data_IF_192148624825
#
_entry.id   IF_192148624825
#
_cell.length_a   1.000
_cell.length_b   1.000
_cell.length_c   1.000
_cell.angle_alpha   90.00
_cell.angle_beta   90.00
_cell.angle_gamma   90.00
#
_symmetry.space_group_name_H-M   'P 1'
#
loop_
_entity.id
_entity.type
_entity.pdbx_description
1 polymer ?
#
# COMPACT_ATOMS: atom_id res chain seq x y z
N UNK A 1 3.97 -10.69 5.60
CA UNK A 1 4.33 -10.17 4.38
C UNK A 1 4.75 -8.38 4.20
N UNK A 2 5.50 -8.08 3.11
CA UNK A 2 5.77 -6.80 2.59
C UNK A 2 4.40 -6.59 1.27
N UNK A 3 3.94 -5.51 1.05
CA UNK A 3 2.99 -5.13 -0.04
C UNK A 3 3.02 -4.28 -0.46
N UNK A 4 3.30 -3.64 -1.83
CA UNK A 4 3.45 -2.52 -2.20
C UNK A 4 1.69 -2.53 -2.90
N UNK A 5 1.17 -1.22 -2.97
CA UNK A 5 -0.21 -0.63 -2.81
C UNK A 5 0.22 0.34 -3.96
N UNK A 6 -0.51 0.49 -4.54
CA UNK A 6 -0.91 1.34 -5.72
C UNK A 6 -2.38 1.77 -5.65
N UNK A 7 -2.08 3.50 -5.08
CA UNK A 7 -3.97 3.63 -4.92
C UNK A 7 -4.26 5.01 -5.30
N UNK A 8 -5.45 5.70 -5.45
CA UNK A 8 -5.50 7.02 -5.48
C UNK A 8 -6.13 7.61 -4.36
N UNK A 9 -5.67 8.86 -3.55
CA UNK A 9 -5.97 9.77 -2.14
C UNK A 9 -7.35 9.98 -2.03
N UNK A 10 -8.22 9.57 -3.02
CA UNK A 10 -9.77 9.49 -2.76
C UNK A 10 -10.35 8.72 -3.90
N UNK A 11 -11.93 8.15 -3.48
CA UNK A 11 -12.42 7.73 -4.36
C UNK A 11 -13.73 8.13 -4.78
N UNK A 12 -13.67 10.13 -4.56
CA UNK A 12 -13.75 10.52 -4.84
C UNK A 12 -14.35 11.56 -6.41
N UNK A 13 -12.87 11.15 -6.85
CA UNK A 13 -12.69 11.76 -8.20
C UNK A 13 -12.07 10.38 -9.03
N UNK A 14 -12.28 10.52 -10.35
CA UNK A 14 -11.85 9.84 -11.17
C UNK A 14 -10.40 9.46 -11.47
N UNK A 15 -10.01 8.07 -11.13
CA UNK A 15 -8.25 8.05 -11.57
C UNK A 15 -7.73 8.57 -12.40
N UNK A 16 -6.55 8.99 -12.30
CA UNK A 16 -6.08 9.56 -12.97
C UNK A 16 -4.52 9.17 -12.71
N UNK A 17 -3.92 8.42 -13.58
CA UNK A 17 -2.79 7.97 -14.44
C UNK A 17 -1.06 8.29 -13.30
N UNK A 18 -1.49 9.52 -13.52
CA UNK A 18 -0.34 10.88 -12.74
C UNK A 18 -0.31 10.85 -11.24
N UNK A 19 -1.85 10.61 -10.82
CA UNK A 19 -1.67 10.85 -9.63
C UNK A 19 -1.76 9.84 -8.83
N UNK A 20 -1.34 8.46 -9.12
CA UNK A 20 -1.35 6.87 -8.69
C UNK A 20 0.08 7.41 -7.61
N UNK A 21 -0.16 6.91 -6.50
CA UNK A 21 0.28 6.70 -5.58
C UNK A 21 0.75 5.47 -4.81
N UNK A 22 2.18 5.41 -4.24
CA UNK A 22 2.63 4.02 -3.61
C UNK A 22 2.57 4.09 -2.03
N UNK A 23 2.16 2.99 -1.54
CA UNK A 23 2.30 3.21 0.00
C UNK A 23 2.83 1.62 -0.04
N UNK A 24 3.57 1.01 1.33
CA UNK A 24 3.95 -0.13 1.85
C UNK A 24 3.65 -0.55 2.74
N UNK A 25 2.79 -1.81 2.56
CA UNK A 25 2.18 -2.02 4.37
C UNK A 25 2.59 -3.49 4.79
N UNK A 26 3.33 -4.02 5.53
CA UNK A 26 3.17 -5.52 6.35
C UNK A 26 1.67 -5.87 6.78
N UNK A 27 1.63 -7.10 6.15
CA UNK A 27 0.57 -7.84 6.42
C UNK A 27 0.53 -9.44 6.44
N UNK A 28 -0.67 -10.43 7.09
CA UNK A 28 -0.26 -11.34 6.98
C UNK A 28 -0.73 -12.11 5.64
N UNK A 29 -1.81 -11.57 4.87
CA UNK A 29 -2.39 -11.82 3.86
C UNK A 29 -2.77 -10.57 2.65
N UNK A 30 -3.15 -10.66 1.12
CA UNK A 30 -3.75 -9.87 0.63
C UNK A 30 -4.63 -9.32 1.20
N UNK A 31 -5.88 -10.18 1.41
CA UNK A 31 -6.65 -9.92 2.34
C UNK A 31 -7.24 -8.52 3.58
N UNK A 32 -6.06 -8.92 4.58
CA UNK A 32 -5.66 -8.38 5.74
C UNK A 32 -5.12 -6.92 5.25
N UNK A 33 -4.17 -6.91 4.25
CA UNK A 33 -3.66 -5.65 3.88
C UNK A 33 -4.51 -4.73 3.53
N UNK A 34 -5.52 -5.41 2.49
CA UNK A 34 -6.63 -4.57 1.94
C UNK A 34 -7.65 -3.95 2.88
N UNK A 35 -7.98 -4.74 3.99
CA UNK A 35 -8.88 -4.49 5.01
C UNK A 35 -8.21 -3.40 6.13
N UNK A 36 -6.89 -3.48 6.01
CA UNK A 36 -6.13 -2.36 6.97
C UNK A 36 -6.04 -0.70 6.35
N UNK A 37 -5.75 -1.04 4.69
CA UNK A 37 -6.18 0.09 4.10
C UNK A 37 -7.22 0.71 4.17
N UNK A 38 -8.11 0.08 3.74
CA UNK A 38 -9.85 0.42 3.71
C UNK A 38 -10.40 0.90 4.86
N UNK A 39 -9.87 0.29 6.16
CA UNK A 39 -9.75 0.62 7.74
C UNK A 39 -9.44 2.17 8.26
N UNK A 40 -8.58 2.25 8.07
CA UNK A 40 -7.76 3.46 8.15
C UNK A 40 -7.10 4.58 6.83
N UNK A 41 -8.18 4.51 6.00
CA UNK A 41 -7.54 5.00 4.82
C UNK A 41 -8.99 5.79 4.05
N UNK A 42 -9.29 6.73 3.12
CA UNK A 42 -9.60 7.45 1.96
C UNK A 42 -9.56 6.57 1.26
N UNK A 43 -8.60 5.85 0.91
CA UNK A 43 -7.61 5.57 -0.69
C UNK A 43 -8.32 4.94 -1.44
N UNK A 44 -8.73 5.17 -3.00
CA UNK A 44 -9.18 4.34 -3.79
C UNK A 44 -7.93 3.00 -4.21
N UNK A 45 -8.20 1.86 -3.51
CA UNK A 45 -6.83 1.25 -4.19
C UNK A 45 -7.14 0.04 -5.33
N UNK A 46 -6.08 0.10 -6.20
CA UNK A 46 -6.16 0.06 -7.37
C UNK A 46 -5.38 -1.44 -7.63
N UNK A 47 -4.10 -1.35 -7.30
CA UNK A 47 -3.71 -2.78 -7.69
C UNK A 47 -2.36 -3.02 -5.90
N UNK A 48 -2.52 -4.32 -5.57
CA UNK A 48 -1.98 -4.43 -4.41
C UNK A 48 -1.13 -5.80 -4.72
N UNK A 49 0.26 -5.56 -4.17
CA UNK A 49 1.47 -6.64 -5.27
C UNK A 49 2.28 -7.22 -3.86
N UNK A 50 2.39 -8.59 -3.58
CA UNK A 50 3.59 -9.19 -2.72
C UNK A 50 5.08 -8.84 -2.92
N UNK A 51 5.71 -8.30 -1.89
CA UNK A 51 7.40 -8.23 -2.50
C UNK A 51 7.88 -9.25 -1.75
N UNK A 52 8.53 -9.83 -2.74
CA UNK A 52 9.86 -11.02 -1.99
C UNK A 52 10.45 -11.23 -3.00
N UNK A 53 11.91 -11.47 -1.99
CA UNK A 53 13.22 -11.47 -2.48
C UNK A 53 13.89 -10.40 -3.25
N UNK A 54 14.45 -10.72 -4.68
CA UNK A 54 15.08 -9.27 -5.21
C UNK A 54 13.63 -8.40 -5.62
N UNK A 55 12.86 -8.76 -5.55
CA UNK A 55 11.84 -7.25 -5.34
C UNK A 55 11.71 -6.28 -4.11
N UNK A 56 11.44 -6.99 -3.02
CA UNK A 56 11.83 -6.43 -1.91
C UNK A 56 13.42 -5.69 -1.66
N UNK A 57 14.02 -6.14 -1.69
CA UNK A 57 16.03 -6.03 -1.61
C UNK A 57 15.85 -4.88 -2.62
N UNK A 58 15.11 -4.35 -3.67
CA UNK A 58 15.27 -3.45 -4.69
C UNK A 58 14.70 -2.36 -4.45
N UNK A 59 13.16 -2.58 -3.50
CA UNK A 59 12.35 -1.64 -2.94
C UNK A 59 13.30 -0.83 -1.59
N UNK A 60 13.64 -1.75 -0.85
CA UNK A 60 14.36 -1.22 0.37
C UNK A 60 15.32 -0.69 0.11
N UNK A 61 16.04 -0.69 -1.19
CA UNK A 61 16.84 0.74 -1.51
C UNK A 61 16.92 1.76 -2.01
N UNK A 62 15.42 2.21 -2.37
CA UNK A 62 14.98 3.38 -2.30
C UNK A 62 14.46 4.16 -1.41
N UNK A 63 15.08 5.60 -1.42
CA UNK A 63 14.59 6.35 -0.32
C UNK A 63 13.62 6.74 0.44
N UNK A 64 12.72 6.51 -0.73
CA UNK A 64 10.81 6.60 -0.90
C UNK A 64 10.53 5.31 -0.11
N UNK A 65 10.86 4.22 0.27
CA UNK A 65 10.62 3.24 0.92
C UNK A 65 10.21 3.22 2.25
N UNK A 66 9.43 3.27 2.93
CA UNK A 66 9.01 3.32 3.93
C UNK A 66 7.66 2.90 4.14
N UNK A 67 7.38 1.23 5.16
CA UNK A 67 6.45 0.77 5.67
C UNK A 67 5.94 1.88 6.45
N UNK A 68 4.20 1.61 6.37
CA UNK A 68 3.13 2.46 7.17
C UNK A 68 2.74 1.36 8.09
N UNK A 69 2.72 1.86 9.17
CA UNK A 69 2.17 1.03 10.36
C UNK A 69 0.56 1.68 10.63
N UNK A 70 -0.10 0.78 10.57
CA UNK A 70 -1.57 1.39 11.71
C UNK A 70 -1.48 0.69 12.98
N UNK A 71 -1.56 1.76 14.06
CA UNK A 71 -1.64 1.57 15.59
C UNK A 71 -3.66 1.13 15.29
N UNK A 72 -3.36 -0.24 15.83
CA UNK A 72 -4.88 -0.38 16.22
C UNK A 72 -5.08 0.19 17.43
N UNK A 73 -5.33 1.54 17.92
CA UNK A 73 -6.15 2.02 18.64
C UNK A 73 -7.40 1.57 18.60
N UNK A 74 -7.59 0.21 19.31
CA UNK A 74 -8.88 -0.59 19.91
C UNK A 74 -9.80 0.02 21.34
#
# INVERSE_FOLDING_TARGET
MIFKVLYQPTKKEAPHRETTKTIYIEADDLVTARALLEAHTPYNIEFIQPLTGKHLEFEEKNSDFKLTEFTNEG
#
